data_IF_695088925143
#
_entry.id   IF_695088925143
#
_cell.length_a   1.000
_cell.length_b   1.000
_cell.length_c   1.000
_cell.angle_alpha   90.00
_cell.angle_beta   90.00
_cell.angle_gamma   90.00
#
_symmetry.space_group_name_H-M   'P 1'
#
loop_
_entity.id
_entity.type
_entity.pdbx_description
1 polymer ?
#
# COMPACT_ATOMS: atom_id res chain seq x y z
N UNK A 1 14.77 34.87 -75.60
CA UNK A 1 14.40 34.52 -77.06
C UNK A 1 12.95 33.92 -76.27
N UNK A 2 12.52 34.52 -77.48
CA UNK A 2 10.33 34.25 -77.06
C UNK A 2 9.90 34.25 -78.28
N UNK A 3 9.41 33.37 -79.07
CA UNK A 3 8.55 33.11 -80.46
C UNK A 3 7.14 34.26 -80.33
N UNK A 4 7.14 34.88 -81.20
CA UNK A 4 6.19 35.81 -81.08
C UNK A 4 5.23 35.27 -82.56
N UNK A 5 4.25 34.50 -82.24
CA UNK A 5 2.96 34.20 -83.06
C UNK A 5 2.22 35.29 -83.84
N UNK A 6 2.01 35.82 -84.70
CA UNK A 6 1.06 36.55 -85.12
C UNK A 6 -0.20 35.59 -85.60
N UNK A 7 -1.23 35.60 -85.10
CA UNK A 7 -2.34 35.61 -85.44
C UNK A 7 -3.25 35.68 -86.90
N UNK A 8 -4.03 35.65 -87.86
CA UNK A 8 -5.16 36.39 -88.74
C UNK A 8 -5.70 36.75 -87.61
N UNK A 9 -6.40 37.75 -88.22
CA UNK A 9 -7.67 38.70 -88.01
C UNK A 9 -9.05 37.65 -88.67
N UNK A 10 -9.40 36.89 -89.04
CA UNK A 10 -10.32 36.39 -89.71
C UNK A 10 -11.44 37.35 -89.77
N UNK A 11 -11.82 37.57 -90.94
CA UNK A 11 -13.27 38.39 -91.20
C UNK A 11 -14.34 37.67 -90.59
N UNK A 12 -15.07 38.76 -89.39
CA UNK A 12 -16.43 38.14 -88.96
C UNK A 12 -17.39 38.43 -89.79
N UNK A 13 -18.10 37.59 -90.52
CA UNK A 13 -19.99 37.84 -91.10
C UNK A 13 -20.47 37.15 -89.66
N UNK A 14 -21.08 38.35 -89.57
CA UNK A 14 -22.05 37.98 -88.01
C UNK A 14 -23.66 37.36 -89.50
N UNK A 15 -23.59 36.43 -89.29
CA UNK A 15 -24.50 35.45 -89.40
C UNK A 15 -25.83 35.44 -88.22
N UNK A 16 -26.78 36.30 -88.79
CA UNK A 16 -27.80 36.51 -87.96
C UNK A 16 -28.48 35.32 -87.76
N UNK A 17 -28.59 34.87 -86.41
CA UNK A 17 -29.35 33.19 -85.99
C UNK A 17 -30.63 33.38 -86.56
N UNK A 18 -31.05 32.36 -87.63
CA UNK A 18 -32.97 32.15 -87.70
C UNK A 18 -33.86 31.90 -86.74
N UNK A 19 -34.65 32.49 -86.72
CA UNK A 19 -35.69 32.09 -86.26
C UNK A 19 -36.05 30.93 -85.05
N UNK A 20 -35.92 30.18 -86.20
CA UNK A 20 -36.16 28.11 -86.18
C UNK A 20 -35.09 27.86 -84.74
N UNK A 21 -33.87 28.44 -85.49
CA UNK A 21 -32.38 28.03 -84.88
C UNK A 21 -32.71 28.29 -83.40
N UNK A 22 -33.11 29.50 -83.18
CA UNK A 22 -33.74 30.16 -82.01
C UNK A 22 -34.69 29.22 -81.13
N UNK A 23 -35.60 28.94 -81.48
CA UNK A 23 -36.82 27.78 -80.84
C UNK A 23 -36.10 26.68 -80.85
N UNK A 24 -35.16 26.20 -81.52
CA UNK A 24 -34.99 24.79 -81.40
C UNK A 24 -33.62 25.19 -80.33
N UNK A 25 -32.55 25.79 -80.06
CA UNK A 25 -31.78 26.66 -79.06
C UNK A 25 -32.22 26.55 -77.76
N UNK A 26 -33.48 27.32 -77.25
CA UNK A 26 -33.92 27.27 -76.12
C UNK A 26 -34.50 26.14 -75.12
N UNK A 27 -34.95 24.91 -75.80
CA UNK A 27 -35.05 24.17 -74.58
C UNK A 27 -34.02 23.21 -74.75
N UNK A 28 -33.07 23.32 -75.43
CA UNK A 28 -31.76 22.75 -75.26
C UNK A 28 -30.91 22.98 -74.05
N UNK A 29 -30.97 24.55 -74.10
CA UNK A 29 -30.24 24.93 -73.21
C UNK A 29 -31.02 25.10 -71.60
N UNK A 30 -32.41 24.78 -72.06
CA UNK A 30 -33.05 24.91 -70.92
C UNK A 30 -32.96 23.49 -70.07
N UNK A 31 -32.41 22.39 -70.87
CA UNK A 31 -32.56 20.74 -70.46
C UNK A 31 -30.98 20.96 -69.82
N UNK A 32 -29.99 21.48 -70.31
CA UNK A 32 -28.29 21.80 -70.05
C UNK A 32 -28.32 22.04 -68.70
N UNK A 33 -29.22 23.27 -68.75
CA UNK A 33 -29.52 23.61 -66.88
C UNK A 33 -29.60 23.29 -66.35
N UNK A 34 -30.54 22.58 -66.44
CA UNK A 34 -31.59 21.79 -65.53
C UNK A 34 -30.48 20.49 -65.14
N UNK A 35 -29.78 19.83 -65.86
CA UNK A 35 -29.13 18.29 -66.04
C UNK A 35 -27.72 19.03 -65.62
N UNK A 36 -26.94 20.18 -65.45
CA UNK A 36 -26.12 20.64 -64.84
C UNK A 36 -26.20 20.95 -62.99
N UNK A 37 -27.60 21.48 -62.90
CA UNK A 37 -28.15 21.69 -61.50
C UNK A 37 -28.27 20.55 -60.54
N UNK A 38 -28.63 19.51 -61.46
CA UNK A 38 -29.05 18.14 -60.75
C UNK A 38 -27.13 17.46 -60.36
N UNK A 39 -26.18 18.12 -61.65
CA UNK A 39 -24.99 17.74 -61.50
C UNK A 39 -24.09 18.36 -60.31
N UNK A 40 -24.40 19.22 -60.15
CA UNK A 40 -23.96 20.25 -59.12
C UNK A 40 -24.05 19.82 -57.67
N UNK A 41 -25.81 19.56 -57.37
CA UNK A 41 -26.30 18.85 -56.54
C UNK A 41 -26.03 17.45 -55.86
N UNK A 42 -25.62 16.48 -57.00
CA UNK A 42 -25.36 15.11 -56.44
C UNK A 42 -23.37 15.39 -55.98
N UNK A 43 -22.76 16.16 -56.78
CA UNK A 43 -21.25 16.61 -56.87
C UNK A 43 -21.32 17.16 -55.19
N UNK A 44 -22.31 17.95 -54.55
CA UNK A 44 -22.30 19.08 -53.62
C UNK A 44 -22.74 18.02 -52.26
N UNK A 45 -23.78 16.91 -52.70
CA UNK A 45 -23.99 16.04 -51.33
C UNK A 45 -22.48 14.63 -51.37
N UNK A 46 -22.18 14.74 -52.63
CA UNK A 46 -20.72 13.98 -52.77
C UNK A 46 -19.36 14.42 -52.12
N UNK A 47 -19.62 16.00 -51.87
CA UNK A 47 -18.45 16.26 -51.49
C UNK A 47 -18.65 16.38 -49.95
N UNK A 48 -17.73 15.21 -48.70
CA UNK A 48 -17.91 15.27 -47.38
C UNK A 48 -17.85 16.80 -46.41
N UNK A 49 -19.17 16.98 -45.81
CA UNK A 49 -19.21 17.92 -45.42
C UNK A 49 -18.31 17.99 -44.13
N UNK A 50 -17.75 19.13 -43.11
CA UNK A 50 -16.96 18.89 -42.03
C UNK A 50 -17.75 18.02 -41.04
N UNK A 51 -19.20 17.95 -41.02
CA UNK A 51 -19.78 16.52 -40.20
C UNK A 51 -20.13 15.32 -40.84
N UNK A 52 -18.74 15.18 -41.30
CA UNK A 52 -19.14 13.71 -41.97
C UNK A 52 -18.25 12.97 -41.11
N UNK A 53 -19.11 11.64 -40.71
CA UNK A 53 -18.87 10.59 -39.88
C UNK A 53 -16.85 10.28 -40.22
N UNK A 54 -16.40 10.21 -41.07
CA UNK A 54 -14.90 10.00 -41.45
C UNK A 54 -14.33 11.52 -40.77
N UNK A 55 -14.39 12.33 -40.53
CA UNK A 55 -14.12 13.63 -40.22
C UNK A 55 -14.07 14.00 -38.69
N UNK A 56 -15.23 13.18 -37.98
CA UNK A 56 -15.61 13.19 -36.66
C UNK A 56 -14.58 11.89 -35.81
N UNK A 57 -14.76 11.02 -36.87
CA UNK A 57 -14.03 9.59 -36.25
C UNK A 57 -12.01 10.10 -36.66
N UNK A 58 -11.74 10.71 -37.20
CA UNK A 58 -10.53 10.81 -37.14
C UNK A 58 -9.92 12.03 -36.08
N UNK A 59 -11.09 13.08 -36.05
CA UNK A 59 -10.76 13.94 -34.53
C UNK A 59 -10.80 13.42 -33.53
N UNK A 60 -12.08 12.17 -33.35
CA UNK A 60 -11.60 11.58 -31.96
C UNK A 60 -10.33 10.32 -32.43
N UNK A 61 -10.23 10.08 -33.17
CA UNK A 61 -8.80 9.31 -33.29
C UNK A 61 -7.81 10.23 -32.72
N UNK A 62 -7.21 11.10 -32.94
CA UNK A 62 -6.13 12.38 -32.74
C UNK A 62 -6.22 12.72 -31.31
N UNK A 63 -7.69 13.02 -30.79
CA UNK A 63 -7.31 13.35 -29.59
C UNK A 63 -7.82 12.00 -28.42
N UNK A 64 -7.93 10.98 -28.95
CA UNK A 64 -7.36 9.66 -27.81
C UNK A 64 -5.72 8.93 -28.15
N UNK A 65 -5.00 9.98 -29.40
CA UNK A 65 -3.88 9.57 -29.57
C UNK A 65 -2.88 10.69 -28.31
N UNK A 66 -3.75 12.27 -28.34
CA UNK A 66 -2.98 12.88 -27.20
C UNK A 66 -3.33 12.37 -25.95
N UNK A 67 -4.44 11.57 -25.36
CA UNK A 67 -4.54 10.95 -23.93
C UNK A 67 -3.45 9.98 -24.27
N UNK A 68 -3.37 9.29 -25.05
CA UNK A 68 -2.16 7.94 -24.79
C UNK A 68 -1.36 7.93 -24.47
N UNK A 69 -0.36 9.41 -25.19
CA UNK A 69 0.67 10.07 -25.54
C UNK A 69 0.89 10.42 -23.89
N UNK A 70 0.17 11.11 -23.44
CA UNK A 70 -0.23 12.09 -21.95
C UNK A 70 0.01 10.91 -20.90
N UNK A 71 -0.95 9.92 -21.15
CA UNK A 71 -1.26 8.62 -20.16
C UNK A 71 0.03 8.03 -20.14
N UNK A 72 1.13 7.41 -21.29
CA UNK A 72 2.04 6.50 -21.29
C UNK A 72 3.40 6.93 -20.17
N UNK A 73 3.18 8.31 -19.70
CA UNK A 73 4.02 8.65 -19.28
C UNK A 73 3.81 9.24 -17.93
N UNK A 74 2.88 8.92 -17.29
CA UNK A 74 2.12 9.51 -16.24
C UNK A 74 2.48 8.55 -15.14
N UNK A 75 3.02 9.83 -14.30
CA UNK A 75 4.49 9.51 -12.97
C UNK A 75 3.15 9.33 -11.43
N UNK A 76 2.03 9.91 -11.31
CA UNK A 76 1.33 9.83 -10.56
C UNK A 76 -0.28 10.43 -10.58
N UNK A 77 -1.25 9.91 -10.70
CA UNK A 77 -2.56 10.14 -10.17
C UNK A 77 -3.31 10.63 -8.98
N UNK A 78 -3.89 11.95 -9.68
CA UNK A 78 -4.24 12.35 -8.49
C UNK A 78 -5.89 12.29 -8.34
N UNK A 79 -6.91 12.04 -9.78
CA UNK A 79 -8.19 11.47 -9.03
C UNK A 79 -8.32 10.52 -8.44
N UNK A 80 -8.99 10.13 -7.77
CA UNK A 80 -9.27 9.32 -7.16
C UNK A 80 -10.30 8.47 -7.70
N UNK A 81 -9.49 7.19 -8.71
CA UNK A 81 -10.10 6.35 -9.34
C UNK A 81 -11.29 5.64 -9.08
N UNK A 82 -11.62 5.76 -7.38
CA UNK A 82 -12.88 5.37 -7.12
C UNK A 82 -14.08 5.76 -7.13
N UNK A 83 -13.95 7.13 -7.30
CA UNK A 83 -15.23 8.10 -7.21
C UNK A 83 -16.39 7.88 -9.10
N UNK A 84 -16.99 8.49 -8.43
CA UNK A 84 -18.02 8.31 -9.90
C UNK A 84 -17.94 8.95 -11.07
N UNK A 85 -17.27 10.12 -10.06
CA UNK A 85 -16.47 11.44 -11.33
C UNK A 85 -15.30 11.37 -12.30
N UNK A 86 -14.22 10.44 -11.46
CA UNK A 86 -13.49 9.58 -12.27
C UNK A 86 -14.09 8.52 -14.07
N UNK A 87 -15.18 8.33 -13.60
CA UNK A 87 -15.27 8.05 -15.53
C UNK A 87 -14.93 9.49 -16.08
N UNK A 88 -14.91 10.28 -16.02
CA UNK A 88 -15.18 11.56 -17.18
C UNK A 88 -14.59 12.62 -16.64
N UNK A 89 -13.67 12.43 -15.83
CA UNK A 89 -12.40 13.66 -15.54
C UNK A 89 -11.05 12.35 -14.88
N UNK A 90 -9.55 12.38 -15.54
CA UNK A 90 -8.39 12.33 -14.74
C UNK A 90 -7.52 13.49 -15.13
N UNK A 91 -6.98 13.52 -13.77
CA UNK A 91 -5.60 14.26 -13.71
C UNK A 91 -4.71 13.37 -12.74
N UNK A 92 -3.73 13.86 -13.57
CA UNK A 92 -2.23 13.15 -13.17
C UNK A 92 -0.97 14.31 -13.78
N UNK A 93 -0.13 13.32 -13.47
CA UNK A 93 1.25 13.77 -13.10
C UNK A 93 1.81 13.34 -14.17
N UNK A 94 3.11 14.00 -15.36
CA UNK A 94 4.40 13.17 -15.82
C UNK A 94 5.46 14.00 -15.75
N UNK A 95 6.43 13.30 -16.26
CA UNK A 95 7.82 14.41 -16.38
C UNK A 95 7.55 15.82 -17.01
N UNK A 96 8.21 16.70 -16.92
CA UNK A 96 8.96 17.45 -17.84
C UNK A 96 9.15 17.26 -18.96
N UNK A 97 8.44 17.87 -19.98
CA UNK A 97 8.49 17.95 -21.27
C UNK A 97 8.92 19.02 -22.31
N UNK A 98 8.73 20.18 -21.21
CA UNK A 98 9.10 21.74 -22.05
C UNK A 98 10.54 22.31 -21.80
N UNK A 99 11.10 22.07 -20.25
CA UNK A 99 12.12 22.04 -20.01
C UNK A 99 11.68 23.40 -18.85
N UNK A 100 10.60 23.58 -18.84
CA UNK A 100 10.09 24.58 -17.29
C UNK A 100 9.93 23.89 -16.37
N UNK A 101 9.99 25.09 -15.06
CA UNK A 101 10.22 25.04 -13.69
C UNK A 101 8.15 25.12 -13.48
N UNK A 102 7.51 24.36 -13.03
CA UNK A 102 8.11 23.29 -12.29
C UNK A 102 8.58 21.59 -12.99
N UNK A 103 9.34 20.85 -12.59
CA UNK A 103 9.88 19.48 -13.14
C UNK A 103 8.82 18.67 -13.40
N UNK A 104 7.77 18.91 -13.08
CA UNK A 104 6.70 18.02 -13.14
C UNK A 104 5.28 18.90 -13.81
N UNK A 105 4.64 18.40 -14.88
CA UNK A 105 3.31 18.70 -15.30
C UNK A 105 2.30 18.41 -15.26
N UNK A 106 1.14 18.89 -14.73
CA UNK A 106 -0.37 18.50 -14.35
C UNK A 106 -1.13 18.49 -15.63
N UNK A 107 -1.98 17.26 -15.78
CA UNK A 107 -2.57 17.60 -17.02
C UNK A 107 -3.67 16.83 -16.57
N UNK A 108 -4.97 17.10 -16.93
CA UNK A 108 -6.42 17.03 -16.48
C UNK A 108 -7.24 16.82 -18.17
N UNK A 109 -7.83 15.61 -18.00
CA UNK A 109 -9.01 15.71 -18.71
C UNK A 109 -10.40 15.61 -18.24
N UNK A 110 -11.15 16.40 -18.81
CA UNK A 110 -12.68 16.63 -18.40
C UNK A 110 -13.58 16.89 -19.18
N UNK A 111 -14.92 16.40 -19.07
CA UNK A 111 -15.76 16.23 -19.71
C UNK A 111 -17.25 16.01 -18.63
N UNK A 112 -18.26 17.34 -18.91
CA UNK A 112 -18.95 17.53 -18.03
C UNK A 112 -20.21 16.06 -18.00
N UNK A 113 -20.09 15.66 -18.90
CA UNK A 113 -21.46 14.28 -19.14
C UNK A 113 -22.45 14.72 -19.69
N UNK A 114 -22.74 15.91 -19.98
CA UNK A 114 -23.59 16.31 -21.10
C UNK A 114 -23.30 15.80 -23.02
N UNK A 115 -23.76 15.68 -23.38
CA UNK A 115 -24.08 15.49 -24.61
C UNK A 115 -23.93 16.45 -25.56
N UNK A 116 -23.33 16.75 -26.57
CA UNK A 116 -23.20 18.18 -27.01
C UNK A 116 -21.89 18.85 -26.28
N UNK A 117 -21.11 18.70 -24.81
CA UNK A 117 -20.17 19.36 -24.56
C UNK A 117 -19.42 19.19 -25.06
N UNK A 118 -17.90 20.16 -24.99
CA UNK A 118 -16.13 19.71 -25.22
C UNK A 118 -16.08 19.13 -23.90
N UNK A 119 -14.89 17.84 -24.50
CA UNK A 119 -13.75 17.29 -23.87
C UNK A 119 -12.84 18.84 -23.66
N UNK A 120 -12.34 18.83 -22.81
CA UNK A 120 -11.33 19.54 -22.53
C UNK A 120 -10.24 19.25 -21.75
N UNK A 121 -8.94 19.88 -22.05
CA UNK A 121 -7.46 19.15 -21.69
C UNK A 121 -6.99 20.49 -20.90
N UNK A 122 -6.60 20.58 -19.72
CA UNK A 122 -5.60 21.27 -19.11
C UNK A 122 -4.50 20.94 -18.57
N UNK A 123 -3.67 21.90 -19.21
CA UNK A 123 -2.36 21.09 -18.79
C UNK A 123 -1.51 22.63 -18.34
N UNK A 124 -1.00 22.22 -17.51
CA UNK A 124 -0.32 23.15 -16.14
C UNK A 124 -1.27 24.92 -15.70
N UNK A 125 -2.77 24.45 -16.22
CA UNK A 125 -3.59 25.40 -15.22
C UNK A 125 -4.11 25.80 -16.60
N UNK A 126 -3.71 26.02 -17.75
CA UNK A 126 -3.89 26.31 -19.56
C UNK A 126 -5.19 25.34 -19.66
N UNK A 127 -6.22 25.97 -20.05
CA UNK A 127 -7.57 24.92 -20.58
C UNK A 127 -8.02 25.24 -22.05
N UNK A 128 -7.65 24.28 -22.88
CA UNK A 128 -8.35 24.29 -23.84
C UNK A 128 -9.30 22.99 -24.64
N UNK A 129 -10.29 22.98 -25.34
CA UNK A 129 -10.83 22.22 -26.12
C UNK A 129 -9.92 21.40 -26.95
N UNK A 130 -9.85 20.20 -26.69
CA UNK A 130 -9.28 18.96 -27.52
C UNK A 130 -10.60 18.56 -28.62
N UNK A 131 -11.66 18.52 -27.77
CA UNK A 131 -12.75 17.63 -28.98
C UNK A 131 -14.06 17.95 -28.89
N UNK A 132 -14.68 18.91 -29.78
CA UNK A 132 -16.06 19.47 -29.76
C UNK A 132 -17.46 18.59 -30.04
N UNK A 133 -18.19 18.96 -29.41
CA UNK A 133 -19.43 18.16 -29.39
C UNK A 133 -19.21 16.61 -29.23
N UNK A 134 -18.68 16.31 -27.90
CA UNK A 134 -18.52 14.85 -27.06
C UNK A 134 -20.02 14.73 -26.95
N UNK A 135 -20.20 13.14 -27.49
CA UNK A 135 -22.06 12.60 -26.65
C UNK A 135 -21.10 11.50 -25.56
N UNK A 136 -19.86 10.81 -25.60
CA UNK A 136 -20.00 9.79 -24.75
C UNK A 136 -17.95 10.30 -24.51
N UNK A 137 -17.53 9.82 -23.30
CA UNK A 137 -16.61 10.05 -22.63
C UNK A 137 -16.41 9.46 -20.85
N UNK A 138 -15.83 8.18 -21.47
CA UNK A 138 -15.73 7.29 -20.04
C UNK A 138 -14.06 6.61 -20.23
N UNK A 139 -14.15 6.40 -18.41
CA UNK A 139 -12.55 5.73 -18.44
C UNK A 139 -12.88 4.75 -17.84
N UNK A 140 -12.23 4.02 -17.94
CA UNK A 140 -12.54 2.50 -16.99
C UNK A 140 -10.89 2.20 -16.89
N UNK A 141 -10.47 2.03 -15.34
CA UNK A 141 -9.04 2.02 -14.51
C UNK A 141 -8.78 0.32 -14.35
N UNK A 142 -7.69 -0.16 -15.01
CA UNK A 142 -7.33 -1.49 -14.86
C UNK A 142 -5.75 -1.67 -13.83
N UNK A 143 -6.28 -2.01 -12.87
CA UNK A 143 -5.69 -2.05 -11.48
C UNK A 143 -5.07 -3.48 -11.51
N UNK A 144 -3.55 -3.29 -10.57
CA UNK A 144 -2.81 -4.61 -10.46
C UNK A 144 -2.93 -4.56 -8.33
N UNK A 145 -3.10 -5.22 -7.88
CA UNK A 145 -2.70 -5.42 -6.62
C UNK A 145 -1.35 -6.04 -6.79
N UNK A 146 -0.67 -5.50 -5.40
CA UNK A 146 0.63 -6.33 -4.56
C UNK A 146 0.96 -6.15 -3.60
N UNK A 147 1.01 -7.08 -3.00
CA UNK A 147 1.04 -7.16 -1.27
C UNK A 147 2.14 -6.45 -0.74
N UNK A 148 1.76 -5.71 0.07
CA UNK A 148 3.13 -4.90 0.80
C UNK A 148 3.46 -6.13 1.63
N UNK A 149 4.97 -5.94 2.40
CA UNK A 149 6.14 -6.40 3.28
C UNK A 149 5.15 -6.63 4.81
N UNK A 150 4.97 -7.81 5.19
CA UNK A 150 4.27 -7.82 6.15
C UNK A 150 5.03 -7.09 7.59
N UNK A 151 4.08 -6.11 7.82
CA UNK A 151 4.61 -5.32 9.25
C UNK A 151 3.63 -6.04 10.58
N UNK A 152 4.49 -5.57 11.81
CA UNK A 152 4.08 -6.24 12.96
C UNK A 152 4.09 -5.12 14.19
N UNK A 153 2.50 -5.43 14.50
CA UNK A 153 1.91 -4.63 15.38
C UNK A 153 2.55 -5.35 17.33
N UNK A 154 3.05 -4.29 17.98
CA UNK A 154 2.98 -5.34 19.52
C UNK A 154 1.80 -4.59 20.13
N UNK A 155 1.41 -5.70 20.61
CA UNK A 155 -0.07 -6.00 21.77
C UNK A 155 0.23 -5.39 22.68
N UNK A 156 -1.00 -5.46 23.61
CA UNK A 156 -0.68 -4.79 25.01
C UNK A 156 0.10 -5.91 26.35
N UNK A 157 0.63 -5.38 27.05
CA UNK A 157 1.09 -6.37 28.32
C UNK A 157 0.24 -7.15 28.95
N UNK A 158 0.22 -8.57 28.75
CA UNK A 158 -0.85 -9.49 29.22
C UNK A 158 0.26 -10.50 29.92
N UNK A 159 -0.50 -11.44 30.68
CA UNK A 159 0.34 -12.33 31.53
C UNK A 159 0.56 -13.59 30.12
N UNK A 160 2.00 -14.54 29.95
CA UNK A 160 2.49 -15.05 29.42
C UNK A 160 2.43 -16.55 29.86
N UNK A 161 3.07 -16.66 31.01
CA UNK A 161 2.86 -17.76 31.80
C UNK A 161 2.81 -17.43 33.20
N UNK A 162 2.35 -18.85 33.90
CA UNK A 162 2.13 -18.56 35.56
C UNK A 162 2.63 -19.87 35.99
N UNK A 163 2.42 -19.65 37.13
CA UNK A 163 2.48 -21.03 38.04
C UNK A 163 2.11 -20.37 39.76
N UNK A 164 0.48 -20.95 40.03
CA UNK A 164 0.56 -20.46 41.35
C UNK A 164 1.18 -21.36 42.27
N UNK A 165 1.69 -22.31 42.28
CA UNK A 165 2.06 -23.05 43.66
C UNK A 165 0.99 -24.16 43.69
N UNK A 166 0.65 -25.39 43.48
CA UNK A 166 -0.37 -25.95 44.80
C UNK A 166 0.25 -26.87 45.52
N UNK A 167 -0.62 -27.01 46.83
CA UNK A 167 0.05 -26.92 48.33
C UNK A 167 0.42 -27.80 48.59
N UNK A 168 1.56 -28.92 48.02
CA UNK A 168 2.12 -29.86 48.93
C UNK A 168 3.77 -29.85 49.21
N UNK A 169 3.80 -29.66 49.92
CA UNK A 169 5.56 -28.96 50.83
C UNK A 169 6.21 -28.03 50.20
N UNK A 170 5.92 -26.65 50.43
CA UNK A 170 6.33 -25.26 49.98
C UNK A 170 7.99 -25.66 50.74
N UNK A 171 8.71 -25.17 50.18
CA UNK A 171 10.01 -25.41 50.56
C UNK A 171 10.99 -23.58 49.96
N UNK A 172 11.77 -23.49 50.71
CA UNK A 172 12.37 -22.15 50.78
C UNK A 172 13.80 -21.98 50.54
N UNK A 173 13.83 -21.39 49.20
CA UNK A 173 15.00 -21.49 48.52
C UNK A 173 15.85 -20.08 49.23
N UNK A 174 16.96 -20.00 49.77
CA UNK A 174 17.76 -19.02 50.20
C UNK A 174 18.88 -18.68 49.01
N UNK A 175 18.75 -17.22 48.62
CA UNK A 175 19.88 -17.23 47.90
C UNK A 175 21.70 -16.50 48.50
N UNK A 176 21.58 -16.93 48.43
CA UNK A 176 23.35 -17.12 49.02
C UNK A 176 24.45 -16.71 47.88
N UNK A 177 25.98 -16.30 48.29
CA UNK A 177 26.93 -16.33 47.58
C UNK A 177 26.92 -17.36 46.34
N UNK A 178 26.59 -18.69 47.15
CA UNK A 178 26.80 -19.98 46.16
C UNK A 178 25.42 -20.29 45.49
N UNK A 179 23.95 -20.31 46.66
CA UNK A 179 22.74 -20.80 45.70
C UNK A 179 21.96 -19.81 45.28
N UNK A 180 21.99 -19.94 43.86
CA UNK A 180 20.95 -19.17 43.41
C UNK A 180 19.50 -20.04 42.94
N UNK A 181 18.82 -19.56 42.29
CA UNK A 181 17.53 -19.85 42.21
C UNK A 181 17.18 -19.50 40.77
N UNK A 182 16.24 -20.49 39.78
CA UNK A 182 15.23 -19.34 39.04
C UNK A 182 14.05 -20.30 38.30
N UNK A 183 14.11 -19.83 37.38
CA UNK A 183 12.64 -20.79 36.73
C UNK A 183 13.13 -20.62 35.21
N UNK A 184 12.56 -21.68 35.25
CA UNK A 184 12.92 -21.67 33.34
C UNK A 184 11.50 -22.11 32.98
N UNK A 185 10.74 -21.19 31.84
CA UNK A 185 9.77 -20.54 31.27
C UNK A 185 9.46 -20.99 29.97
N UNK A 186 8.73 -21.34 28.86
CA UNK A 186 8.80 -21.36 27.49
C UNK A 186 6.71 -20.82 27.32
N UNK A 187 6.71 -20.20 27.63
CA UNK A 187 5.05 -19.25 27.32
C UNK A 187 4.57 -20.33 25.79
N UNK A 188 3.32 -20.76 26.34
CA UNK A 188 2.08 -21.78 24.73
C UNK A 188 1.76 -20.37 24.48
N UNK A 189 2.09 -19.90 23.09
CA UNK A 189 1.50 -18.49 22.44
C UNK A 189 0.88 -19.24 21.75
N UNK A 190 0.01 -18.34 20.88
CA UNK A 190 -1.10 -18.52 19.52
C UNK A 190 -0.35 -18.62 18.90
N UNK A 191 -0.52 -19.41 17.41
CA UNK A 191 0.11 -19.99 15.98
C UNK A 191 0.61 -18.60 15.40
N UNK A 192 -0.42 -17.32 15.51
CA UNK A 192 0.13 -16.51 14.99
C UNK A 192 1.03 -15.40 15.36
N UNK A 193 1.48 -15.36 16.32
CA UNK A 193 2.49 -14.40 17.04
C UNK A 193 4.13 -15.47 16.53
N UNK A 194 4.27 -13.87 16.35
CA UNK A 194 5.73 -13.89 15.49
C UNK A 194 7.16 -13.83 16.97
N UNK A 195 6.66 -12.98 17.43
CA UNK A 195 7.81 -12.65 18.69
C UNK A 195 7.41 -12.22 19.80
N UNK A 196 7.77 -12.46 20.93
CA UNK A 196 7.48 -11.87 22.38
C UNK A 196 8.40 -11.40 23.32
N UNK A 197 8.22 -10.69 24.07
CA UNK A 197 9.26 -10.32 25.32
C UNK A 197 8.95 -9.94 26.68
N UNK A 198 9.36 -10.15 27.22
CA UNK A 198 9.60 -10.32 28.84
C UNK A 198 9.46 -8.44 29.57
N UNK A 199 8.24 -8.02 30.23
CA UNK A 199 8.11 -6.45 30.47
C UNK A 199 8.13 -6.66 32.26
N UNK A 200 7.87 -7.52 32.67
CA UNK A 200 7.68 -7.97 34.30
C UNK A 200 7.29 -9.26 34.59
N UNK A 201 8.17 -9.36 35.37
CA UNK A 201 7.92 -10.35 36.53
C UNK A 201 7.33 -10.53 37.81
N UNK A 202 6.55 -11.46 38.36
CA UNK A 202 6.17 -11.42 39.72
C UNK A 202 6.52 -12.76 40.39
N UNK A 203 7.33 -12.77 41.29
CA UNK A 203 8.37 -13.74 42.16
C UNK A 203 7.78 -13.68 43.84
N UNK A 204 7.05 -14.68 44.12
CA UNK A 204 6.99 -14.78 45.64
C UNK A 204 8.22 -15.01 46.92
N UNK A 205 8.38 -13.55 47.30
CA UNK A 205 9.52 -13.31 47.83
C UNK A 205 9.24 -13.32 49.50
N UNK A 206 10.50 -13.67 50.37
CA UNK A 206 10.41 -12.24 51.82
C UNK A 206 11.85 -12.19 51.85
N UNK A 207 12.59 -11.11 53.05
CA UNK A 207 13.51 -11.01 53.17
C UNK A 207 14.40 -12.41 54.01
N UNK A 208 15.63 -12.41 54.21
CA UNK A 208 16.21 -13.07 55.32
C UNK A 208 16.57 -12.37 56.42
N UNK A 209 16.76 -12.73 57.27
CA UNK A 209 17.03 -11.83 58.93
C UNK A 209 17.81 -10.89 59.40
N UNK A 210 18.74 -10.77 57.82
CA UNK A 210 19.82 -9.40 58.23
C UNK A 210 19.68 -7.93 57.42
N UNK A 211 18.10 -8.04 56.48
CA UNK A 211 18.02 -6.68 55.73
C UNK A 211 19.18 -5.91 54.85
N UNK A 212 20.15 -6.61 54.60
CA UNK A 212 21.50 -6.20 53.91
C UNK A 212 21.74 -6.99 52.71
N UNK A 213 21.32 -7.63 51.95
CA UNK A 213 21.50 -8.05 51.22
C UNK A 213 20.96 -7.56 49.84
N UNK A 214 21.58 -7.64 48.70
CA UNK A 214 21.36 -7.65 47.27
C UNK A 214 21.02 -8.33 46.23
N UNK A 215 19.89 -8.79 45.50
CA UNK A 215 19.80 -9.63 44.86
C UNK A 215 20.07 -9.00 42.90
N UNK A 216 20.33 -9.56 41.83
CA UNK A 216 19.99 -9.10 40.72
C UNK A 216 19.17 -10.34 39.87
N UNK A 217 17.56 -9.63 39.72
CA UNK A 217 16.62 -10.12 38.86
C UNK A 217 17.32 -10.16 37.56
N UNK A 218 17.03 -11.50 36.90
CA UNK A 218 17.80 -11.33 35.47
C UNK A 218 17.04 -12.38 34.80
N UNK A 219 16.99 -11.60 33.57
CA UNK A 219 15.98 -12.77 32.19
C UNK A 219 17.73 -13.06 31.75
N UNK A 220 17.46 -14.68 31.47
CA UNK A 220 18.47 -15.04 30.88
C UNK A 220 18.15 -16.20 29.45
N UNK A 221 18.89 -16.42 28.45
CA UNK A 221 18.23 -17.15 27.41
C UNK A 221 18.29 -18.68 28.19
N UNK A 222 17.75 -19.90 27.65
CA UNK A 222 17.96 -20.73 28.27
C UNK A 222 18.62 -22.14 26.57
N UNK A 223 19.37 -22.75 27.50
CA UNK A 223 19.68 -24.41 26.35
C UNK A 223 19.43 -25.18 26.62
N UNK A 224 18.95 -26.60 26.68
CA UNK A 224 18.17 -27.63 27.47
C UNK A 224 17.50 -27.21 28.41
N UNK A 225 16.84 -26.13 28.53
CA UNK A 225 15.78 -25.25 29.45
C UNK A 225 16.98 -25.00 30.87
N UNK A 226 18.04 -25.26 30.80
CA UNK A 226 18.65 -24.37 31.98
C UNK A 226 19.66 -23.38 32.07
N UNK A 227 19.46 -22.25 32.55
CA UNK A 227 19.87 -20.68 32.38
C UNK A 227 21.41 -20.79 31.46
N UNK A 228 21.89 -19.99 30.49
CA UNK A 228 23.14 -19.75 30.16
C UNK A 228 23.61 -18.32 30.87
N UNK A 229 25.02 -18.08 30.54
CA UNK A 229 25.69 -16.48 31.12
C UNK A 229 25.41 -16.15 30.01
N UNK A 230 24.40 -15.67 28.80
CA UNK A 230 23.64 -14.48 28.62
C UNK A 230 22.61 -14.03 29.24
N UNK A 231 22.99 -12.65 29.89
CA UNK A 231 21.87 -12.05 30.31
C UNK A 231 21.26 -10.82 29.60
N UNK A 232 19.68 -10.77 29.00
CA UNK A 232 18.92 -10.83 28.04
C UNK A 232 18.74 -8.73 28.81
N UNK A 233 18.68 -8.91 30.34
CA UNK A 233 18.38 -7.75 31.17
C UNK A 233 18.51 -8.35 32.34
N UNK A 234 18.67 -7.09 33.64
CA UNK A 234 18.90 -7.41 34.98
C UNK A 234 17.84 -6.53 35.42
N UNK A 235 17.31 -6.31 36.92
CA UNK A 235 17.35 -5.34 38.09
C UNK A 235 17.59 -5.47 39.22
N UNK A 236 18.18 -4.62 40.02
CA UNK A 236 18.39 -4.46 41.39
C UNK A 236 17.34 -4.78 42.00
N UNK A 237 17.43 -5.95 43.08
CA UNK A 237 16.30 -6.25 44.36
C UNK A 237 16.86 -6.39 45.59
N UNK A 238 16.75 -4.65 46.03
CA UNK A 238 17.21 -4.87 47.49
C UNK A 238 16.37 -5.88 48.42
N UNK A 239 16.76 -6.39 49.18
CA UNK A 239 16.42 -7.04 50.52
C UNK A 239 15.25 -6.45 50.98
N UNK A 240 15.99 -5.44 51.53
CA UNK A 240 15.04 -3.67 52.44
C UNK A 240 14.21 -3.48 51.85
N UNK A 241 13.66 -3.93 50.78
CA UNK A 241 12.39 -3.19 49.73
C UNK A 241 11.44 -4.51 50.19
N UNK A 242 11.35 -6.21 50.45
CA UNK A 242 10.96 -7.16 50.96
C UNK A 242 10.47 -7.07 52.17
N UNK A 243 8.67 -7.64 52.38
CA UNK A 243 8.25 -8.14 53.43
C UNK A 243 9.13 -9.04 54.10
N UNK A 244 8.89 -9.26 55.49
CA UNK A 244 9.35 -10.25 56.02
C UNK A 244 8.08 -11.48 56.42
N UNK A 245 7.18 -11.44 55.83
CA UNK A 245 6.45 -12.82 55.30
C UNK A 245 6.50 -12.91 53.85
N UNK A 246 6.10 -13.63 53.31
CA UNK A 246 5.96 -13.81 51.54
C UNK A 246 5.25 -12.71 51.19
N UNK A 247 5.25 -12.22 50.10
CA UNK A 247 4.75 -11.43 49.52
C UNK A 247 5.53 -11.16 47.88
N UNK A 248 4.28 -11.11 47.06
CA UNK A 248 4.47 -11.35 45.24
C UNK A 248 5.15 -9.98 44.81
N UNK A 249 6.49 -9.76 44.65
CA UNK A 249 6.72 -8.75 44.32
C UNK A 249 7.34 -8.27 42.83
N UNK A 250 6.46 -7.65 42.34
CA UNK A 250 6.49 -7.21 41.05
C UNK A 250 8.17 -6.28 40.61
N UNK A 251 9.14 -6.74 39.25
CA UNK A 251 10.26 -6.81 39.48
C UNK A 251 10.12 -6.12 37.88
N UNK A 252 10.41 -4.81 37.58
CA UNK A 252 9.73 -4.65 36.09
C UNK A 252 11.33 -4.44 34.97
N UNK A 253 10.59 -5.03 33.88
CA UNK A 253 12.41 -5.02 33.06
C UNK A 253 12.15 -4.10 31.87
N UNK A 254 13.36 -3.45 31.22
CA UNK A 254 13.00 -2.72 30.04
C UNK A 254 14.23 -3.28 29.29
N UNK A 255 14.09 -2.95 27.79
CA UNK A 255 15.11 -3.22 26.84
C UNK A 255 15.12 -4.96 26.53
N UNK A 256 14.03 -5.61 26.63
CA UNK A 256 14.44 -7.42 26.81
C UNK A 256 14.06 -7.54 25.14
N UNK A 257 15.20 -8.35 24.64
CA UNK A 257 14.96 -8.40 23.01
C UNK A 257 14.20 -8.88 22.74
N UNK A 258 12.90 -9.41 21.76
CA UNK A 258 11.94 -9.84 21.17
C UNK A 258 12.64 -10.77 20.63
N UNK A 259 11.67 -12.23 21.14
CA UNK A 259 12.66 -13.52 21.19
C UNK A 259 10.99 -14.76 20.17
N UNK A 260 11.81 -15.52 20.03
CA UNK A 260 10.72 -16.67 18.78
C UNK A 260 9.71 -17.10 19.93
N UNK A 261 8.66 -17.43 19.12
CA UNK A 261 7.52 -17.89 20.00
C UNK A 261 7.82 -19.11 20.58
N UNK A 262 9.01 -20.28 19.94
CA UNK A 262 9.28 -21.31 20.83
C UNK A 262 10.99 -21.63 21.39
N UNK A 263 11.06 -20.01 22.00
CA UNK A 263 12.48 -19.71 22.54
C UNK A 263 12.21 -20.26 24.21
N UNK A 264 12.69 -20.43 25.03
CA UNK A 264 12.46 -20.58 26.47
C UNK A 264 13.51 -19.50 27.25
N UNK A 265 12.82 -18.89 28.41
CA UNK A 265 13.92 -17.88 29.20
C UNK A 265 13.74 -18.97 30.62
N UNK A 266 15.16 -18.21 31.43
CA UNK A 266 15.33 -18.48 32.60
C UNK A 266 14.80 -16.93 33.28
N UNK A 267 14.38 -17.25 34.49
CA UNK A 267 14.24 -16.12 35.00
C UNK A 267 15.24 -16.04 36.50
N UNK A 268 15.80 -15.36 36.81
CA UNK A 268 17.17 -15.85 37.76
C UNK A 268 16.69 -14.72 38.90
N UNK A 269 17.34 -15.20 39.79
CA UNK A 269 17.41 -14.68 41.36
C UNK A 269 18.79 -14.46 41.72
N UNK A 270 19.73 -13.92 41.70
CA UNK A 270 21.54 -14.29 41.46
C UNK A 270 21.45 -13.16 42.55
N UNK A 271 22.23 -14.11 43.76
CA UNK A 271 23.16 -13.27 44.46
C UNK A 271 24.23 -11.85 44.25
N UNK A 272 24.15 -11.00 44.54
CA UNK A 272 25.26 -10.04 44.13
C UNK A 272 26.21 -9.57 45.06
N UNK A 273 25.58 -9.25 46.42
CA UNK A 273 26.28 -8.68 47.82
C UNK A 273 25.70 -9.34 48.83
N UNK A 274 27.03 -8.42 50.31
CA UNK A 274 26.58 -8.79 51.20
C UNK A 274 25.74 -10.28 51.95
N UNK A 275 25.03 -10.42 53.38
CA UNK A 275 24.63 -11.53 53.62
C UNK A 275 23.73 -11.93 52.66
N UNK A 276 22.86 -13.58 52.86
CA UNK A 276 21.85 -14.10 52.59
C UNK A 276 20.68 -13.00 51.86
N UNK A 277 20.52 -13.34 51.11
CA UNK A 277 19.92 -11.84 50.13
C UNK A 277 18.54 -11.73 49.55
N UNK A 278 17.27 -13.04 49.79
CA UNK A 278 16.13 -13.11 49.90
C UNK A 278 15.93 -15.12 49.97
N UNK A 279 14.47 -14.91 50.13
CA UNK A 279 14.13 -16.41 50.16
C UNK A 279 12.85 -16.50 49.09
N UNK A 280 13.15 -17.28 48.19
CA UNK A 280 12.35 -17.77 47.56
C UNK A 280 11.39 -18.61 47.38
N UNK A 281 10.14 -18.76 46.94
CA UNK A 281 9.20 -19.65 47.47
C UNK A 281 8.96 -20.94 46.49
N UNK A 282 9.37 -22.00 46.41
CA UNK A 282 9.86 -22.80 45.11
C UNK A 282 8.33 -23.92 45.99
N UNK A 283 7.53 -24.93 45.26
CA UNK A 283 6.59 -26.05 45.46
C UNK A 283 6.97 -27.16 44.24
N UNK A 284 6.54 -28.04 45.33
CA UNK A 284 6.95 -29.58 44.45
C UNK A 284 6.43 -30.11 43.19
N UNK A 285 5.76 -29.23 42.33
CA UNK A 285 5.02 -29.49 41.18
C UNK A 285 5.97 -28.43 40.02
N UNK A 286 6.28 -29.23 38.99
CA UNK A 286 6.14 -28.29 37.79
C UNK A 286 5.85 -28.21 36.90
N UNK A 287 5.11 -27.46 35.90
CA UNK A 287 4.08 -27.52 34.43
C UNK A 287 4.91 -27.84 33.50
N UNK A 288 4.28 -28.41 32.53
CA UNK A 288 5.00 -28.32 31.35
C UNK A 288 5.76 -27.02 31.00
N UNK A 289 6.88 -27.05 30.33
CA UNK A 289 7.79 -26.27 29.87
C UNK A 289 7.96 -25.48 31.38
N UNK A 290 7.74 -25.66 32.07
CA UNK A 290 7.99 -24.59 33.42
C UNK A 290 8.65 -25.51 34.71
N UNK A 291 9.92 -25.31 34.91
CA UNK A 291 10.46 -25.88 35.67
C UNK A 291 11.22 -24.77 36.75
N UNK A 292 11.71 -25.40 38.32
CA UNK A 292 12.85 -24.63 38.55
C UNK A 292 14.11 -25.35 38.10
N UNK A 293 15.23 -24.07 38.45
CA UNK A 293 16.81 -24.13 38.11
C UNK A 293 17.25 -23.84 39.22
N UNK A 294 18.63 -24.57 39.38
CA UNK A 294 19.52 -24.27 40.68
C UNK A 294 20.46 -24.04 40.52
N UNK A 295 21.47 -23.47 41.39
CA UNK A 295 22.64 -23.50 41.01
C UNK A 295 23.33 -23.53 42.91
N UNK A 296 24.42 -24.51 42.84
CA UNK A 296 25.16 -24.25 44.33
C UNK A 296 26.67 -23.97 44.17
N UNK A 297 26.65 -23.37 43.18
CA UNK A 297 28.24 -23.01 42.91
C UNK A 297 28.24 -21.59 42.01
N UNK A 298 27.71 -20.48 42.07
CA UNK A 298 27.22 -19.04 42.14
C UNK A 298 26.78 -19.37 40.42
N UNK A 299 26.40 -20.24 40.38
CA UNK A 299 26.07 -20.37 38.67
C UNK A 299 26.96 -20.79 37.96
N UNK A 300 27.56 -21.50 38.01
CA UNK A 300 28.96 -22.35 37.31
C UNK A 300 28.15 -23.67 36.50
N UNK A 301 27.39 -24.00 37.42
CA UNK A 301 26.71 -24.90 36.36
C UNK A 301 25.15 -25.04 37.29
N UNK A 302 24.29 -25.19 36.54
CA UNK A 302 22.94 -25.27 36.93
C UNK A 302 21.96 -26.97 37.07
N UNK A 303 21.12 -26.92 37.90
CA UNK A 303 20.22 -27.95 37.38
C UNK A 303 18.87 -27.90 37.94
N UNK A 304 18.09 -28.82 37.16
CA UNK A 304 16.60 -28.52 37.39
C UNK A 304 16.12 -29.93 38.21
N UNK A 305 15.55 -29.56 39.65
CA UNK A 305 15.61 -30.65 40.45
C UNK A 305 14.17 -31.04 39.91
N UNK A 306 13.89 -32.27 40.09
CA UNK A 306 12.56 -32.62 39.69
C UNK A 306 11.56 -32.53 40.85
N UNK A 307 10.05 -32.38 39.55
CA UNK A 307 9.27 -31.85 40.82
C UNK A 307 9.46 -30.66 41.36
N UNK A 308 10.16 -29.27 40.88
CA UNK A 308 10.40 -28.14 41.21
C UNK A 308 9.84 -27.13 40.88
N UNK A 309 8.89 -25.95 41.01
CA UNK A 309 8.40 -25.08 40.58
C UNK A 309 8.33 -23.66 41.34
N UNK A 310 9.01 -22.39 41.01
CA UNK A 310 8.88 -21.56 41.64
C UNK A 310 7.12 -20.48 41.74
N UNK A 311 6.57 -20.11 42.21
CA UNK A 311 4.96 -19.03 42.42
C UNK A 311 5.95 -18.13 41.38
N UNK A 312 5.37 -17.86 40.31
CA UNK A 312 5.48 -17.08 39.68
C UNK A 312 4.37 -16.13 38.41
N UNK A 313 4.72 -15.10 38.22
CA UNK A 313 3.69 -14.90 36.58
C UNK A 313 5.03 -13.85 36.04
N UNK A 314 4.90 -14.30 34.23
CA UNK A 314 5.51 -13.62 33.27
C UNK A 314 4.40 -12.41 32.47
N UNK A 315 4.68 -11.36 32.63
CA UNK A 315 4.25 -10.72 31.73
C UNK A 315 4.77 -9.79 30.81
N UNK A 316 4.22 -10.21 29.56
CA UNK A 316 4.86 -9.31 28.26
C UNK A 316 4.29 -8.98 27.42
N UNK A 317 5.18 -8.71 26.02
CA UNK A 317 3.96 -8.04 24.94
C UNK A 317 4.18 -9.02 23.95
N UNK A 318 3.11 -9.20 22.87
CA UNK A 318 3.04 -10.48 21.79
C UNK A 318 3.14 -9.63 20.26
N UNK A 319 3.86 -9.54 19.45
CA UNK A 319 4.28 -9.35 18.02
C UNK A 319 3.27 -9.90 17.30
N UNK A 320 2.66 -9.97 16.65
CA UNK A 320 1.13 -10.38 15.50
C UNK A 320 1.89 -9.67 14.41
N UNK A 321 1.60 -10.17 13.18
CA UNK A 321 1.45 -9.84 11.91
C UNK A 321 -0.13 -9.18 11.84
N UNK A 322 0.46 -8.03 11.31
CA UNK A 322 -0.75 -7.14 10.83
C UNK A 322 -1.02 -7.77 9.76
N UNK A 323 -3.08 -7.41 9.33
CA UNK A 323 -3.27 -7.96 8.27
C UNK A 323 -2.75 -7.12 6.92
N UNK A 324 -2.60 -8.37 6.04
CA UNK A 324 -2.38 -8.12 5.04
C UNK A 324 -2.31 -6.80 3.92
N UNK A 325 -1.43 -5.87 4.23
CA UNK A 325 -1.72 -4.68 3.29
C UNK A 325 -1.59 -4.59 2.08
N UNK A 326 -1.77 -4.08 0.88
CA UNK A 326 -2.09 -3.83 -0.76
C UNK A 326 -1.96 -2.77 -0.89
N UNK A 327 -0.73 -2.29 -2.03
CA UNK A 327 -0.55 -0.89 -2.87
C UNK A 327 -1.27 -1.06 -4.20
N UNK A 328 -2.09 -0.67 -5.01
CA UNK A 328 -2.56 -0.66 -6.27
C UNK A 328 -2.12 -0.01 -6.84
N UNK A 329 -1.93 -0.58 -8.80
CA UNK A 329 -1.13 -0.03 -9.18
C UNK A 329 -1.96 0.03 -10.44
N UNK A 330 -1.84 1.58 -11.34
CA UNK A 330 -2.87 1.35 -12.26
C UNK A 330 -2.20 1.26 -13.39
N UNK A 331 -2.54 -0.49 -14.23
CA UNK A 331 -1.56 -0.90 -15.45
C UNK A 331 -2.33 -0.27 -16.71
N UNK A 332 -3.31 -0.17 -16.82
CA UNK A 332 -3.94 0.47 -17.90
C UNK A 332 -5.18 1.52 -17.48
N UNK A 333 -5.73 2.32 -19.09
CA UNK A 333 -6.86 2.88 -18.70
C UNK A 333 -7.61 2.57 -20.19
N UNK A 334 -8.78 2.14 -19.66
CA UNK A 334 -9.92 1.96 -20.99
C UNK A 334 -10.21 2.99 -21.15
N UNK A 335 -10.47 3.91 -22.60
CA UNK A 335 -11.17 5.37 -22.93
C UNK A 335 -12.08 4.28 -23.92
N UNK A 336 -13.25 5.39 -23.59
CA UNK A 336 -14.42 5.54 -24.93
C UNK A 336 -14.51 6.97 -25.51
N UNK A 337 -14.25 7.20 -26.52
CA UNK A 337 -14.88 8.76 -26.87
C UNK A 337 -15.91 8.50 -28.17
N UNK A 338 -16.72 9.34 -28.08
CA UNK A 338 -17.84 9.48 -29.46
C UNK A 338 -17.90 11.23 -29.76
N UNK A 339 -17.74 11.44 -30.97
CA UNK A 339 -17.64 12.57 -31.47
C UNK A 339 -18.98 12.72 -32.33
N UNK A 340 -20.19 13.91 -32.05
CA UNK A 340 -21.10 14.15 -33.46
C UNK A 340 -22.06 12.90 -33.01
N UNK A 341 -22.99 13.25 -33.83
CA UNK A 341 -24.37 12.29 -33.26
C UNK A 341 -24.44 11.12 -33.89
N UNK A 342 -23.57 10.60 -34.74
CA UNK A 342 -23.68 9.12 -35.47
C UNK A 342 -23.17 8.01 -34.29
N UNK A 343 -24.01 7.44 -34.05
CA UNK A 343 -23.32 5.90 -33.49
C UNK A 343 -22.31 5.32 -34.02
N UNK A 344 -21.89 5.52 -34.58
CA UNK A 344 -20.78 4.80 -35.50
C UNK A 344 -19.35 5.26 -35.31
N UNK A 345 -19.51 6.42 -34.68
CA UNK A 345 -18.23 7.31 -34.79
C UNK A 345 -17.23 6.68 -33.33
N UNK A 346 -18.26 5.83 -32.65
CA UNK A 346 -17.47 5.57 -30.84
C UNK A 346 -16.78 4.84 -31.12
N UNK A 347 -15.38 5.22 -30.39
CA UNK A 347 -14.02 4.82 -30.29
C UNK A 347 -13.54 3.88 -29.02
N UNK A 348 -12.96 2.82 -28.89
CA UNK A 348 -12.60 2.76 -27.58
C UNK A 348 -10.84 1.77 -27.97
N UNK A 349 -10.22 2.41 -26.71
CA UNK A 349 -8.88 2.01 -26.76
C UNK A 349 -8.36 1.96 -25.24
N UNK A 350 -7.07 0.72 -25.47
CA UNK A 350 -6.78 0.98 -23.87
C UNK A 350 -5.24 1.19 -23.98
N UNK A 351 -5.14 1.78 -23.13
CA UNK A 351 -3.57 2.83 -23.11
C UNK A 351 -2.97 2.12 -21.62
N UNK A 352 -2.13 1.55 -22.38
CA UNK A 352 -0.99 0.97 -21.16
C UNK A 352 -0.21 1.99 -20.49
N UNK A 353 0.05 2.24 -19.14
CA UNK A 353 0.24 3.19 -18.35
C UNK A 353 1.91 2.30 -17.95
N UNK A 354 3.01 2.51 -18.23
CA UNK A 354 4.23 2.31 -17.77
C UNK A 354 4.68 2.41 -16.73
N UNK A 355 4.48 3.51 -15.86
CA UNK A 355 5.43 3.39 -14.48
C UNK A 355 4.65 3.22 -13.73
N UNK A 356 3.03 2.59 -14.06
CA UNK A 356 2.22 1.96 -13.00
C UNK A 356 2.14 3.00 -11.76
N UNK A 357 1.60 3.91 -12.00
CA UNK A 357 1.45 4.77 -10.98
C UNK A 357 0.70 4.09 -9.30
N UNK A 358 0.73 4.32 -8.40
CA UNK A 358 -0.02 4.26 -7.55
C UNK A 358 -1.25 4.74 -7.38
N UNK A 359 -2.55 4.01 -7.08
CA UNK A 359 -4.07 4.43 -7.20
C UNK A 359 -4.82 4.06 -5.95
N UNK A 360 -5.74 4.45 -5.10
CA UNK A 360 -6.76 4.17 -4.30
C UNK A 360 -7.06 2.66 -4.80
N UNK A 361 -7.61 1.44 -3.18
CA UNK A 361 -7.86 0.70 -3.83
C UNK A 361 -9.49 0.56 -4.15
N UNK A 362 -10.05 -0.79 -4.20
CA UNK A 362 -11.69 -1.00 -4.25
C UNK A 362 -11.98 -0.27 -3.17
#
# INVERSE_FOLDING_TARGET
MKPSFCSPIADRRLHGYTLVELVVALPIMALLMVAMGAAIKIASQAAPGGTSTVSTTLAAREVLDVIAADLTYATAITTDVTTAGAARQLTFNIPDRDGQSPTTETVTYSWSGTAGAPLTRTFNGTTTTIAASVQEFSLAYDKRSKALPTTYSTGAETLLISSDGFTLFPADNAVTSTNWVGQYFQPILASNVHSWNVTRAQLYLKKDLADTGQNLVQIRTASGGLPTTTVLTQTTLLENTLAGSYQLQSISFSGVPSISPTAGLCLVVQWQANGTSSIVKSWGTSAANSYCVSTTNGGSSWQAPSNSGLMYYIYGTVQTPDPTAYQYLLTGVRCTLRTGSDPTSRLNTTIRVLNEPQVTGP
#
